data_IF_517684460436
#
_entry.id   IF_517684460436
#
_cell.length_a   1.000
_cell.length_b   1.000
_cell.length_c   1.000
_cell.angle_alpha   90.00
_cell.angle_beta   90.00
_cell.angle_gamma   90.00
#
_symmetry.space_group_name_H-M   'P 1'
#
loop_
_entity.id
_entity.type
_entity.pdbx_description
1 polymer ?
#
# COMPACT_ATOMS: atom_id res chain seq x y z
N UNK A 1 -14.31 -5.38 -13.02
CA UNK A 1 -13.04 -5.05 -11.94
C UNK A 1 -12.54 -3.86 -12.47
N UNK A 2 -12.16 -3.34 -11.52
CA UNK A 2 -11.20 -1.68 -11.94
C UNK A 2 -9.79 -2.17 -11.46
N UNK A 3 -9.01 -1.52 -12.95
CA UNK A 3 -7.84 -1.79 -12.98
C UNK A 3 -6.67 -1.05 -12.47
N UNK A 4 -7.04 0.26 -11.74
CA UNK A 4 -6.30 1.00 -10.79
C UNK A 4 -7.33 0.96 -9.72
N UNK A 5 -6.59 1.34 -8.11
CA UNK A 5 -6.99 1.01 -6.85
C UNK A 5 -6.25 2.59 -6.36
N UNK A 6 -6.93 3.43 -5.54
CA UNK A 6 -5.98 4.19 -4.83
C UNK A 6 -5.83 3.99 -3.54
N UNK A 7 -6.42 2.55 -3.30
CA UNK A 7 -6.41 2.19 -1.78
C UNK A 7 -4.66 2.08 -1.33
N UNK A 8 -3.94 2.64 -0.75
CA UNK A 8 -2.76 2.60 0.74
C UNK A 8 -3.12 1.19 1.08
N UNK A 9 -3.51 0.16 0.88
CA UNK A 9 -4.02 -0.99 1.53
C UNK A 9 -2.34 -1.70 2.02
N UNK A 10 -2.32 -2.78 2.99
CA UNK A 10 -1.59 -3.46 3.41
C UNK A 10 -0.62 -3.85 2.32
N UNK A 11 -1.33 -4.14 1.40
CA UNK A 11 -0.03 -4.96 0.12
C UNK A 11 0.80 -4.09 -0.69
N UNK A 12 0.19 -3.01 -1.07
CA UNK A 12 0.93 -1.92 -1.13
C UNK A 12 2.12 -1.62 -0.40
N UNK A 13 1.85 -1.36 0.40
CA UNK A 13 2.97 -1.11 1.69
C UNK A 13 4.04 -1.97 1.75
N UNK A 14 3.74 -3.52 1.53
CA UNK A 14 4.42 -4.93 1.56
C UNK A 14 5.48 -4.47 0.49
N UNK A 15 4.84 -4.23 -1.35
CA UNK A 15 5.26 -4.34 -2.03
C UNK A 15 6.73 -3.10 -2.13
N UNK A 16 6.15 -1.99 -1.17
CA UNK A 16 7.62 -1.02 -1.09
C UNK A 16 8.66 -1.55 -0.11
N UNK A 17 8.14 -2.41 0.83
CA UNK A 17 9.31 -2.72 1.83
C UNK A 17 10.03 -3.48 0.85
N UNK A 18 9.44 -4.82 0.23
CA UNK A 18 10.11 -5.66 -0.79
C UNK A 18 11.06 -5.09 -1.55
N UNK A 19 10.70 -3.78 -1.61
CA UNK A 19 11.70 -3.01 -3.08
C UNK A 19 12.74 -2.77 -2.55
N UNK A 20 12.48 -1.76 -1.13
CA UNK A 20 13.30 -1.37 -0.31
C UNK A 20 14.54 -2.32 0.24
N UNK A 21 13.80 -3.49 0.63
CA UNK A 21 14.77 -4.99 0.69
C UNK A 21 15.55 -5.01 -0.29
N UNK A 22 14.56 -5.52 -1.55
CA UNK A 22 15.95 -5.90 -2.79
C UNK A 22 17.32 -4.47 -2.95
N UNK A 23 16.52 -3.19 -3.31
CA UNK A 23 17.28 -2.14 -3.16
C UNK A 23 18.78 -2.72 -2.29
N UNK A 24 19.05 -2.91 -1.22
CA UNK A 24 19.86 -3.44 -0.54
C UNK A 24 20.45 -4.81 -0.87
N UNK A 25 19.61 -5.85 -0.91
CA UNK A 25 20.00 -6.86 -1.53
C UNK A 25 20.90 -6.91 -2.54
N UNK A 26 20.62 -5.91 -4.01
CA UNK A 26 21.57 -6.11 -5.25
C UNK A 26 22.40 -4.66 -4.86
N UNK A 27 22.74 -4.26 -3.53
CA UNK A 27 23.35 -3.13 -3.43
C UNK A 27 23.78 -1.56 -4.25
N UNK A 28 21.87 -1.20 -4.64
CA UNK A 28 22.27 0.17 -4.96
C UNK A 28 21.60 1.28 -3.80
N UNK A 29 21.53 0.60 -2.69
CA UNK A 29 21.86 1.75 -1.74
C UNK A 29 22.68 1.22 -0.87
N UNK A 30 22.91 2.03 0.27
CA UNK A 30 23.62 1.65 1.31
C UNK A 30 23.23 1.16 2.55
N UNK A 31 21.58 1.37 2.56
CA UNK A 31 21.05 0.87 3.67
C UNK A 31 19.71 1.27 3.39
N UNK A 32 18.85 -0.16 3.67
CA UNK A 32 17.24 -0.66 3.48
C UNK A 32 15.98 0.85 3.96
N UNK A 33 15.61 1.59 3.28
CA UNK A 33 14.77 2.56 3.64
C UNK A 33 13.95 2.29 4.88
N UNK A 34 13.04 3.14 5.82
CA UNK A 34 12.31 2.80 6.29
C UNK A 34 10.81 3.21 5.47
N UNK A 35 10.14 2.64 5.49
CA UNK A 35 8.71 2.49 4.79
C UNK A 35 7.63 2.48 5.77
N UNK A 36 7.36 1.83 6.63
CA UNK A 36 6.16 2.21 7.49
C UNK A 36 5.41 3.63 7.67
N UNK A 37 6.56 4.96 7.50
CA UNK A 37 6.13 6.17 7.74
C UNK A 37 5.57 7.02 6.75
N UNK A 38 5.98 6.39 5.65
CA UNK A 38 5.82 6.96 3.59
C UNK A 38 4.40 7.20 3.78
N UNK A 39 3.46 6.74 4.27
CA UNK A 39 2.20 6.54 4.23
C UNK A 39 1.08 7.16 4.92
N UNK A 40 1.06 8.65 4.59
CA UNK A 40 -0.38 8.98 5.84
C UNK A 40 -1.56 8.44 4.82
N UNK A 41 -2.21 8.17 5.27
CA UNK A 41 -3.61 7.34 5.16
C UNK A 41 -4.37 8.36 4.82
N UNK A 42 -4.92 9.24 5.85
CA UNK A 42 -5.41 10.49 6.70
C UNK A 42 -6.58 11.14 5.39
N UNK A 43 -6.08 11.52 4.12
CA UNK A 43 -6.30 12.32 2.71
C UNK A 43 -7.19 11.04 2.27
N UNK A 44 -6.31 10.14 1.81
CA UNK A 44 -7.44 8.99 1.21
C UNK A 44 -8.61 8.51 2.12
N UNK A 45 -8.26 8.47 3.45
CA UNK A 45 -9.73 8.19 4.31
C UNK A 45 -10.35 9.18 4.22
N UNK A 46 -10.42 10.15 4.35
CA UNK A 46 -11.29 11.12 4.40
C UNK A 46 -11.70 11.73 2.81
N UNK A 47 -11.37 12.00 1.67
CA UNK A 47 -11.91 11.88 0.53
C UNK A 47 -12.83 10.61 0.00
N UNK A 48 -12.21 9.09 0.47
CA UNK A 48 -13.03 7.64 0.56
C UNK A 48 -14.56 8.30 1.07
N UNK A 49 -14.31 8.83 2.54
CA UNK A 49 -15.53 8.58 3.22
C UNK A 49 -16.20 10.07 2.41
N UNK A 50 -15.95 10.80 1.96
CA UNK A 50 -16.94 12.53 1.58
C UNK A 50 -17.66 11.95 0.32
N UNK A 51 -16.68 11.13 -0.61
CA UNK A 51 -17.27 10.43 -2.07
C UNK A 51 -18.56 8.83 -1.72
N UNK A 52 -18.25 8.69 -0.52
CA UNK A 52 -18.99 7.46 -0.22
C UNK A 52 -18.43 5.87 -0.84
N UNK A 53 -16.87 5.81 -0.51
CA UNK A 53 -16.54 5.25 -1.97
C UNK A 53 -15.46 4.39 -1.06
N UNK A 54 -15.81 3.83 0.45
CA UNK A 54 -15.08 3.37 1.22
C UNK A 54 -15.19 1.74 0.97
N UNK A 55 -16.09 1.49 0.18
CA UNK A 55 -16.12 0.11 -0.02
C UNK A 55 -15.85 -0.05 -1.80
N UNK A 56 -15.91 0.56 -2.09
CA UNK A 56 -16.04 0.45 -3.67
C UNK A 56 -15.03 0.05 -4.61
N UNK A 57 -13.14 -0.15 -3.93
CA UNK A 57 -12.45 -0.84 -4.46
C UNK A 57 -12.18 -2.28 -3.33
N UNK A 58 -11.63 -3.65 -4.21
CA UNK A 58 -11.29 -4.57 -3.31
C UNK A 58 -9.53 -4.00 -2.38
N UNK A 59 -9.63 -3.91 -1.28
CA UNK A 59 -8.38 -3.71 -0.62
C UNK A 59 -7.82 -5.45 -0.28
N UNK A 60 -6.62 -5.74 -0.42
CA UNK A 60 -5.61 -6.81 0.12
C UNK A 60 -4.75 -6.81 1.12
N UNK A 61 -4.54 -7.76 2.05
CA UNK A 61 -3.65 -8.21 2.58
C UNK A 61 -2.13 -8.24 2.18
N UNK A 62 -1.29 -7.75 2.88
CA UNK A 62 0.15 -8.65 2.79
C UNK A 62 0.59 -9.41 1.90
N UNK A 63 -0.07 -10.70 1.66
CA UNK A 63 0.19 -11.89 1.18
C UNK A 63 -0.62 -12.04 -0.48
N UNK A 64 -1.32 -10.91 -0.33
CA UNK A 64 -1.88 -10.27 -1.91
C UNK A 64 -2.87 -10.93 -1.54
N UNK A 65 -3.61 -11.77 -0.73
CA UNK A 65 -4.83 -12.26 -0.92
C UNK A 65 -5.65 -10.96 -0.36
N UNK A 66 -7.18 -11.23 -0.75
CA UNK A 66 -8.48 -10.22 -0.89
C UNK A 66 -8.59 -10.15 0.94
N UNK A 67 -8.52 -8.96 1.12
CA UNK A 67 -9.04 -8.69 2.83
C UNK A 67 -10.52 -8.57 2.81
N UNK A 68 -10.99 -9.98 3.16
CA UNK A 68 -12.20 -10.13 3.34
C UNK A 68 -12.50 -9.65 4.69
N UNK A 69 -13.44 -8.86 4.88
CA UNK A 69 -13.87 -8.15 5.24
C UNK A 69 -14.94 -9.21 6.45
#
# INVERSE_FOLDING_TARGET
RVRLSPLLDPFLVERYKDSARESLELKLTRSAPEVDSWFDRSFLNAALKELKLENYWPAYAADGKPLVR
#
